data_IF_019223438798
#
_entry.id   IF_019223438798
#
_cell.length_a   1.000
_cell.length_b   1.000
_cell.length_c   1.000
_cell.angle_alpha   90.00
_cell.angle_beta   90.00
_cell.angle_gamma   90.00
#
_symmetry.space_group_name_H-M   'P 1'
#
loop_
_entity.id
_entity.type
_entity.pdbx_description
1 polymer ?
#
# COMPACT_ATOMS: atom_id res chain seq x y z
N UNK A 1 -16.80 -4.50 10.98
CA UNK A 1 -15.91 -4.19 10.44
C UNK A 1 -14.37 -4.97 10.94
N UNK A 2 -14.15 -6.15 10.33
CA UNK A 2 -12.69 -7.09 11.14
C UNK A 2 -11.72 -6.16 10.25
N UNK A 3 -10.58 -6.02 10.83
CA UNK A 3 -9.24 -5.08 10.49
C UNK A 3 -8.90 -5.51 8.91
N UNK A 4 -9.23 -6.82 8.15
CA UNK A 4 -8.75 -7.11 7.13
C UNK A 4 -9.58 -6.55 6.14
N UNK A 5 -11.77 -6.00 6.20
CA UNK A 5 -12.06 -5.38 5.57
C UNK A 5 -11.59 -3.80 5.71
N UNK A 6 -11.31 -3.40 6.63
CA UNK A 6 -10.34 -2.22 7.07
C UNK A 6 -9.15 -1.61 6.09
N UNK A 7 -8.73 -2.44 5.96
CA UNK A 7 -7.09 -2.37 5.36
C UNK A 7 -7.61 -2.47 3.48
N UNK A 8 -8.35 -3.45 3.20
CA UNK A 8 -8.90 -3.33 1.78
C UNK A 8 -10.07 -1.88 1.32
N UNK A 9 -10.11 -1.54 2.39
CA UNK A 9 -10.72 -0.44 1.71
C UNK A 9 -10.23 1.11 2.15
N UNK A 10 -9.09 0.69 2.58
CA UNK A 10 -8.03 1.42 3.23
C UNK A 10 -7.14 1.84 1.57
N UNK A 11 -6.66 0.90 0.79
CA UNK A 11 -5.70 0.28 -0.33
C UNK A 11 -6.98 0.79 -1.17
N UNK A 12 -8.36 0.69 -1.71
CA UNK A 12 -8.98 1.32 -2.65
C UNK A 12 -8.95 2.60 -2.89
N UNK A 13 -8.96 3.21 -1.30
CA UNK A 13 -9.03 4.83 -1.25
C UNK A 13 -7.97 5.10 -1.90
N UNK A 14 -6.68 4.95 -1.40
CA UNK A 14 -5.64 5.57 -1.66
C UNK A 14 -5.23 5.40 -3.16
N UNK A 15 -5.51 4.26 -4.21
CA UNK A 15 -5.09 3.57 -5.51
C UNK A 15 -6.29 4.58 -6.17
N UNK A 16 -7.77 4.32 -5.55
CA UNK A 16 -8.65 5.56 -6.09
C UNK A 16 -7.49 7.42 -6.04
N UNK A 17 -7.89 7.81 -4.76
CA UNK A 17 -7.19 9.02 -4.62
C UNK A 17 -6.00 9.20 -5.55
N UNK A 18 -5.02 8.47 -5.38
CA UNK A 18 -3.79 8.53 -6.64
C UNK A 18 -4.34 9.14 -8.41
N UNK A 19 -5.05 7.95 -8.77
CA UNK A 19 -6.11 7.85 -9.94
C UNK A 19 -6.92 8.89 -10.30
N UNK A 20 -7.51 9.83 -9.31
CA UNK A 20 -8.36 11.23 -9.59
C UNK A 20 -7.06 12.21 -9.46
N UNK A 21 -5.80 12.14 -8.85
CA UNK A 21 -4.67 12.92 -9.00
C UNK A 21 -3.82 13.00 -10.85
N UNK A 22 -4.19 12.55 -11.58
CA UNK A 22 -4.07 11.97 -12.89
C UNK A 22 -2.50 10.97 -12.49
N UNK A 23 -2.18 10.00 -11.60
CA UNK A 23 -1.72 9.05 -11.46
C UNK A 23 -1.59 7.84 -11.30
N UNK A 24 -0.86 6.72 -11.53
CA UNK A 24 -1.18 5.54 -11.36
C UNK A 24 -0.35 4.94 -10.19
N UNK A 25 -0.99 3.90 -9.50
CA UNK A 25 0.42 3.41 -8.44
C UNK A 25 1.36 1.84 -9.55
N UNK A 26 2.29 1.79 -9.36
CA UNK A 26 3.04 0.67 -9.64
C UNK A 26 2.41 -0.75 -9.38
N UNK A 27 2.78 -1.77 -10.27
CA UNK A 27 2.51 -3.25 -9.98
C UNK A 27 3.10 -3.11 -8.65
N UNK A 28 4.60 -3.29 -8.57
CA UNK A 28 4.96 -3.51 -7.25
C UNK A 28 4.71 -3.05 -6.05
N UNK A 29 3.99 -1.82 -6.15
CA UNK A 29 2.63 -1.05 -4.62
C UNK A 29 1.70 -2.00 -4.63
N UNK A 30 1.05 -2.78 -6.01
CA UNK A 30 -0.17 -3.70 -5.89
C UNK A 30 0.67 -5.15 -5.09
N UNK A 31 1.04 -5.82 -5.44
CA UNK A 31 1.69 -6.29 -4.67
C UNK A 31 1.96 -5.96 -3.56
N UNK A 32 2.88 -5.52 -3.05
CA UNK A 32 2.72 -5.07 -1.68
C UNK A 32 1.43 -4.68 -0.86
N UNK A 33 0.60 -3.88 -1.48
CA UNK A 33 -0.56 -3.64 -0.55
C UNK A 33 -1.34 -5.12 -0.89
N UNK A 34 -1.43 -5.71 -1.42
CA UNK A 34 -1.86 -7.07 -1.18
C UNK A 34 -1.36 -7.98 -0.29
N UNK A 35 -0.07 -7.61 0.42
CA UNK A 35 0.31 -8.83 1.27
C UNK A 35 0.07 -7.54 2.63
N UNK A 36 -0.25 -6.74 2.49
CA UNK A 36 -0.36 -5.60 4.10
C UNK A 36 -2.23 -5.89 3.78
N UNK A 37 -3.16 -5.92 2.73
CA UNK A 37 -4.66 -6.75 2.89
C UNK A 37 -4.58 -8.34 3.57
N UNK A 38 -3.97 -9.11 3.12
CA UNK A 38 -4.10 -10.34 3.53
C UNK A 38 -3.39 -10.49 4.92
N UNK A 39 -2.93 -9.41 5.23
CA UNK A 39 -1.94 -9.32 6.50
C UNK A 39 -1.09 -10.46 6.77
N UNK A 40 0.04 -10.47 5.85
CA UNK A 40 1.14 -10.97 6.03
C UNK A 40 2.33 -9.80 6.33
N UNK A 41 1.63 -8.40 6.05
CA UNK A 41 2.80 -7.52 6.31
C UNK A 41 2.00 -6.17 6.83
N UNK A 42 2.57 -5.88 8.14
CA UNK A 42 2.03 -4.21 8.47
C UNK A 42 2.23 -2.98 7.66
N UNK A 43 1.68 -2.24 8.38
CA UNK A 43 2.15 -0.85 7.48
C UNK A 43 3.07 -0.15 7.67
N UNK A 44 4.40 -0.67 8.56
CA UNK A 44 5.44 -0.36 8.71
C UNK A 44 6.48 -0.86 7.57
N UNK A 45 5.80 -2.29 7.67
CA UNK A 45 6.91 -3.27 6.40
C UNK A 45 6.36 -2.51 4.59
N UNK A 46 5.28 -2.49 4.60
CA UNK A 46 4.13 -1.62 3.28
C UNK A 46 5.42 -0.21 3.24
N UNK A 47 5.52 1.08 3.91
CA UNK A 47 6.39 1.61 4.19
C UNK A 47 7.59 1.26 3.53
N UNK A 48 8.45 0.35 4.34
CA UNK A 48 9.93 0.54 4.08
C UNK A 48 9.93 -0.60 2.81
N UNK A 49 9.32 -1.14 2.35
CA UNK A 49 9.24 -1.33 0.93
C UNK A 49 9.42 -0.43 0.14
N UNK A 50 8.28 0.33 -0.14
CA UNK A 50 7.62 1.56 -0.62
C UNK A 50 9.29 1.62 -0.27
N UNK A 51 9.91 3.08 0.58
CA UNK A 51 10.92 3.88 0.54
C UNK A 51 11.98 3.08 0.03
N UNK A 52 12.40 2.23 0.49
CA UNK A 52 13.30 1.05 -0.25
C UNK A 52 13.70 1.20 -1.64
N UNK A 53 12.73 1.35 -2.19
CA UNK A 53 12.12 1.03 -3.76
C UNK A 53 12.93 2.12 -4.59
N UNK A 54 12.22 3.40 -3.61
CA UNK A 54 12.60 4.83 -4.08
C UNK A 54 14.07 5.42 -3.82
N UNK A 55 14.93 4.42 -2.87
CA UNK A 55 15.95 4.88 -2.49
C UNK A 55 15.80 5.63 -1.11
N UNK A 56 14.64 5.65 -0.42
CA UNK A 56 14.91 6.70 0.66
C UNK A 56 14.90 5.77 2.02
N UNK A 57 15.22 5.87 3.15
CA UNK A 57 16.56 5.42 3.75
C UNK A 57 14.70 4.69 4.92
N UNK A 58 14.84 3.58 5.72
CA UNK A 58 14.22 3.18 6.46
C UNK A 58 13.24 4.17 7.39
N UNK A 59 12.16 4.42 7.75
CA UNK A 59 11.27 5.36 8.38
C UNK A 59 11.54 5.34 10.26
#
# INVERSE_FOLDING_TARGET
>A
MTGFESRTADVAEVIHSAHLEGGDVTQAFRDDARDYVDGNIDVRELLDRTRRRYGLGVA
#
